data_IF_023390058486
#
_entry.id   IF_023390058486
#
_cell.length_a   1.000
_cell.length_b   1.000
_cell.length_c   1.000
_cell.angle_alpha   90.00
_cell.angle_beta   90.00
_cell.angle_gamma   90.00
#
_symmetry.space_group_name_H-M   'P 1'
#
loop_
_entity.id
_entity.type
_entity.pdbx_description
1 polymer ?
#
# COMPACT_ATOMS: atom_id res chain seq x y z
N UNK A 1 23.44 3.20 -13.55
CA UNK A 1 22.84 2.99 -12.07
C UNK A 1 21.65 3.89 -11.66
N UNK A 2 21.14 3.25 -11.04
CA UNK A 2 20.07 4.49 -10.20
C UNK A 2 20.61 4.59 -8.55
N UNK A 3 20.48 5.49 -8.17
CA UNK A 3 20.59 6.14 -7.08
C UNK A 3 19.77 5.76 -6.22
N UNK A 4 19.81 5.53 -5.17
CA UNK A 4 18.59 5.11 -4.39
C UNK A 4 17.86 6.33 -3.56
N UNK A 5 16.76 6.57 -3.45
CA UNK A 5 16.69 7.90 -2.33
C UNK A 5 16.10 7.41 -1.53
N UNK A 6 16.12 8.27 -0.79
CA UNK A 6 15.70 8.03 0.80
C UNK A 6 14.60 8.35 1.35
N UNK A 7 14.39 7.95 1.86
CA UNK A 7 12.66 7.76 2.50
C UNK A 7 11.82 8.99 2.83
N UNK A 8 12.39 9.91 2.86
CA UNK A 8 12.10 11.17 3.19
C UNK A 8 12.16 11.57 1.42
N UNK A 9 12.84 11.64 0.60
CA UNK A 9 12.42 11.93 -0.34
C UNK A 9 11.35 11.37 -1.68
N UNK A 10 11.35 10.36 -1.14
CA UNK A 10 10.06 9.46 -1.69
C UNK A 10 8.67 9.64 -0.95
N UNK A 11 8.66 9.78 0.01
CA UNK A 11 7.63 10.78 0.88
C UNK A 11 6.96 11.80 0.35
N UNK A 12 8.21 12.52 -0.02
CA UNK A 12 7.92 14.16 -0.58
C UNK A 12 7.20 13.98 -1.63
N UNK A 13 8.00 13.17 -2.71
CA UNK A 13 7.68 13.22 -4.26
C UNK A 13 5.86 12.51 -4.24
N UNK A 14 6.03 11.63 -2.95
CA UNK A 14 4.19 10.54 -3.28
C UNK A 14 3.62 11.75 -2.70
N UNK A 15 3.54 12.69 -1.26
CA UNK A 15 2.87 13.61 -1.01
C UNK A 15 2.35 14.50 -2.34
N UNK A 16 3.71 15.28 -2.80
CA UNK A 16 3.05 16.39 -4.06
C UNK A 16 2.16 15.47 -5.36
N UNK A 17 2.63 14.51 -5.76
CA UNK A 17 1.59 13.50 -6.72
C UNK A 17 0.74 13.34 -6.13
N UNK A 18 0.03 12.87 -4.89
CA UNK A 18 -1.10 12.87 -4.90
C UNK A 18 -1.76 13.98 -4.32
N UNK A 19 -1.12 15.36 -4.03
CA UNK A 19 -2.03 16.57 -4.37
C UNK A 19 -2.32 16.73 -5.54
N UNK A 20 -1.02 16.89 -6.54
CA UNK A 20 -1.65 16.95 -7.62
C UNK A 20 -2.91 16.44 -8.88
N UNK A 21 -2.77 15.44 -7.89
CA UNK A 21 -3.83 14.01 -8.55
C UNK A 21 -5.20 14.40 -8.01
N UNK A 22 -5.08 14.98 -6.64
CA UNK A 22 -6.73 14.77 -6.00
C UNK A 22 -6.98 16.45 -6.50
N UNK A 23 -6.10 17.81 -6.70
CA UNK A 23 -6.06 18.55 -7.30
C UNK A 23 -7.08 18.37 -8.94
N UNK A 24 -6.24 17.43 -9.82
CA UNK A 24 -7.19 17.49 -10.91
C UNK A 24 -7.99 17.09 -11.10
N UNK A 25 -8.56 16.26 -9.89
CA UNK A 25 -10.21 15.82 -9.71
C UNK A 25 -11.25 16.75 -9.16
N UNK A 26 -10.43 18.01 -8.80
CA UNK A 26 -11.25 18.77 -8.24
C UNK A 26 -11.63 18.70 -7.10
N UNK A 27 -10.99 17.98 -5.75
CA UNK A 27 -11.10 17.36 -4.63
C UNK A 27 -10.73 17.99 -4.15
N UNK A 28 -11.19 18.35 -2.66
CA UNK A 28 -10.53 19.72 -1.56
C UNK A 28 -9.82 18.49 -0.53
N UNK A 29 -9.24 19.19 0.39
CA UNK A 29 -8.59 17.63 1.95
C UNK A 29 -9.43 17.71 2.40
N UNK A 30 -9.98 18.59 2.37
CA UNK A 30 -11.91 18.18 3.01
C UNK A 30 -13.10 17.22 2.37
N UNK A 31 -12.52 17.46 1.51
CA UNK A 31 -13.61 16.24 0.27
C UNK A 31 -12.93 14.91 0.54
N UNK A 32 -11.54 14.68 1.00
CA UNK A 32 -11.16 13.31 0.85
C UNK A 32 -11.36 13.16 2.14
N UNK A 33 -10.82 14.21 3.02
CA UNK A 33 -11.17 13.47 5.09
C UNK A 33 -13.05 12.94 5.00
N UNK A 34 -13.84 13.85 3.89
CA UNK A 34 -15.10 13.45 4.08
C UNK A 34 -15.19 11.95 3.62
N UNK A 35 -14.61 11.70 2.28
CA UNK A 35 -14.23 10.35 1.64
C UNK A 35 -13.85 9.42 2.75
N UNK A 36 -12.77 9.03 3.07
CA UNK A 36 -11.71 8.67 3.79
C UNK A 36 -12.31 8.22 4.81
N UNK A 37 -12.44 8.93 6.00
CA UNK A 37 -12.72 9.26 7.21
C UNK A 37 -11.50 9.53 7.58
N UNK A 38 -10.33 10.00 7.29
CA UNK A 38 -8.75 10.20 8.12
C UNK A 38 -8.91 12.09 7.90
N UNK A 39 -8.36 12.03 8.69
CA UNK A 39 -8.47 13.67 8.94
C UNK A 39 -7.94 14.17 8.28
N UNK A 40 -8.22 15.86 7.86
CA UNK A 40 -8.14 16.67 7.37
C UNK A 40 -6.24 17.10 7.44
N UNK A 41 -5.85 17.41 8.78
CA UNK A 41 -4.82 17.18 8.96
C UNK A 41 -3.49 16.20 9.01
N UNK A 42 -4.26 14.57 8.98
CA UNK A 42 -3.31 13.63 8.20
C UNK A 42 -2.60 14.09 6.72
N UNK A 43 -4.13 14.25 5.94
CA UNK A 43 -3.93 14.14 4.75
C UNK A 43 -2.89 15.32 4.38
N UNK A 44 -2.86 16.22 4.82
CA UNK A 44 -2.17 17.91 4.82
C UNK A 44 -0.91 17.41 5.11
N UNK A 45 -0.41 16.25 5.93
CA UNK A 45 0.88 16.20 6.34
C UNK A 45 1.53 15.07 4.91
N UNK A 46 0.17 13.85 5.10
CA UNK A 46 1.23 13.53 4.01
C UNK A 46 1.45 14.49 2.81
N UNK A 47 0.42 14.45 2.31
CA UNK A 47 0.73 15.80 0.92
C UNK A 47 1.85 16.76 1.47
N UNK A 48 2.61 16.90 2.53
CA UNK A 48 3.27 17.43 2.50
C UNK A 48 4.72 16.62 2.84
N UNK A 49 4.43 15.45 2.85
CA UNK A 49 6.09 14.51 2.54
C UNK A 49 6.04 13.70 4.15
N UNK A 50 4.96 14.23 5.19
CA UNK A 50 5.11 13.45 6.52
C UNK A 50 4.76 12.09 6.39
N UNK A 51 4.95 11.39 7.35
CA UNK A 51 4.31 10.15 7.57
C UNK A 51 3.47 10.30 7.84
N UNK A 52 2.37 8.69 7.60
CA UNK A 52 1.08 8.27 7.76
C UNK A 52 0.81 7.03 8.14
N UNK A 53 -0.18 6.96 9.19
CA UNK A 53 -0.18 5.36 9.35
C UNK A 53 -0.86 4.31 7.87
N UNK A 54 -0.53 3.40 7.44
CA UNK A 54 -0.92 2.95 6.87
C UNK A 54 -2.28 2.41 6.40
N UNK A 55 -2.61 2.15 7.42
CA UNK A 55 -4.12 2.01 7.32
C UNK A 55 -4.78 3.21 6.61
N UNK A 56 -4.36 4.72 7.60
CA UNK A 56 -5.44 5.77 6.82
C UNK A 56 -4.59 5.93 5.22
N UNK A 57 -3.46 5.47 4.63
CA UNK A 57 -2.91 5.56 3.47
C UNK A 57 -3.81 5.15 2.75
N UNK A 58 -3.89 3.83 2.84
CA UNK A 58 -5.09 2.84 1.68
C UNK A 58 -6.37 3.45 2.19
N UNK A 59 -6.58 3.93 3.29
CA UNK A 59 -8.38 4.74 3.01
C UNK A 59 -8.18 5.95 2.34
N UNK A 60 -7.16 6.79 2.27
CA UNK A 60 -7.25 8.30 1.30
C UNK A 60 -7.01 7.34 -0.01
N UNK A 61 -5.92 6.19 -0.26
CA UNK A 61 -5.99 6.29 -2.14
C UNK A 61 -7.30 5.47 -2.54
N UNK A 62 -8.10 4.77 -1.36
CA UNK A 62 -9.28 4.49 -1.82
C UNK A 62 -10.27 5.45 -2.11
N UNK A 63 -10.18 6.50 -1.31
CA UNK A 63 -11.47 7.69 -1.43
C UNK A 63 -10.58 8.21 -3.21
N UNK A 64 -9.55 8.44 -3.01
CA UNK A 64 -9.19 8.75 -4.81
C UNK A 64 -9.02 7.68 -5.74
N UNK A 65 -9.86 6.53 -5.68
CA UNK A 65 -9.98 5.23 -6.40
C UNK A 65 -8.85 4.72 -7.00
N UNK A 66 -7.63 4.66 -5.98
CA UNK A 66 -6.61 4.49 -6.67
C UNK A 66 -5.80 3.10 -6.08
N UNK A 67 -6.90 2.77 -5.21
CA UNK A 67 -6.98 1.37 -4.33
C UNK A 67 -6.13 0.28 -4.98
N UNK A 68 -6.68 0.09 -6.86
CA UNK A 68 -6.04 -1.09 -7.59
C UNK A 68 -4.35 -0.48 -7.46
N UNK A 69 -4.05 0.49 -7.38
CA UNK A 69 -2.39 0.81 -7.62
C UNK A 69 -1.72 0.13 -6.19
N UNK A 70 -2.18 -0.58 -5.51
CA UNK A 70 -1.72 -1.22 -4.42
C UNK A 70 -1.13 -2.55 -5.23
N UNK A 71 -1.57 -2.61 -5.76
CA UNK A 71 -1.32 -4.51 -6.38
C UNK A 71 0.26 -4.14 -6.80
N UNK A 72 0.53 -2.87 -7.05
CA UNK A 72 2.11 -3.05 -7.77
C UNK A 72 2.75 -2.43 -6.82
N UNK A 73 3.03 -2.26 -5.75
CA UNK A 73 3.41 -1.69 -4.36
C UNK A 73 4.33 -3.42 -4.26
N UNK A 74 4.10 -4.55 -4.41
CA UNK A 74 4.86 -5.84 -3.97
C UNK A 74 4.53 -6.61 -5.34
N UNK A 75 5.41 -7.14 -5.77
CA UNK A 75 5.46 -7.95 -6.95
C UNK A 75 4.25 -8.90 -6.55
N UNK A 76 3.48 -9.48 -6.50
CA UNK A 76 3.14 -10.67 -6.61
C UNK A 76 3.16 -11.58 -7.22
N UNK A 77 4.21 -12.30 -7.09
CA UNK A 77 5.10 -13.91 -7.46
C UNK A 77 4.15 -14.95 -7.87
N UNK A 78 2.83 -15.23 -7.68
CA UNK A 78 1.86 -16.11 -7.95
C UNK A 78 2.32 -15.85 -9.32
N UNK A 79 2.36 -14.64 -10.46
CA UNK A 79 2.59 -14.43 -11.89
C UNK A 79 3.58 -15.20 -12.43
N UNK A 80 4.80 -15.22 -11.74
CA UNK A 80 6.21 -15.54 -11.78
C UNK A 80 6.31 -16.94 -12.37
N UNK A 81 6.71 -17.53 -13.31
CA UNK A 81 7.33 -18.65 -13.59
C UNK A 81 7.65 -19.51 -12.47
N UNK A 82 8.59 -18.48 -12.16
CA UNK A 82 9.62 -19.35 -10.56
C UNK A 82 8.84 -19.22 -9.51
N UNK A 83 7.89 -19.25 -9.66
CA UNK A 83 6.97 -18.91 -8.20
C UNK A 83 6.10 -20.35 -8.10
N UNK A 84 6.08 -20.67 -9.29
CA UNK A 84 5.10 -22.15 -9.46
C UNK A 84 6.08 -23.00 -9.57
N UNK A 85 7.29 -23.44 -9.84
CA UNK A 85 8.57 -23.90 -9.65
C UNK A 85 8.75 -24.31 -7.91
N UNK A 86 8.71 -23.32 -7.65
CA UNK A 86 9.15 -22.76 -6.10
C UNK A 86 8.10 -23.23 -5.38
N UNK A 87 6.58 -23.04 -5.39
CA UNK A 87 6.21 -23.32 -5.03
C UNK A 87 5.28 -24.58 -4.33
N UNK A 88 5.71 -25.72 -5.32
CA UNK A 88 5.82 -27.11 -5.20
C UNK A 88 6.35 -27.67 -4.17
N UNK A 89 8.01 -27.33 -4.31
CA UNK A 89 8.25 -27.78 -3.63
C UNK A 89 8.58 -27.07 -1.79
N UNK A 90 7.85 -25.84 -1.83
CA UNK A 90 8.08 -25.14 -0.49
C UNK A 90 7.10 -25.12 0.47
N UNK A 91 5.68 -26.13 -0.62
CA UNK A 91 4.38 -26.45 0.04
C UNK A 91 4.76 -28.06 0.43
N UNK A 92 5.44 -28.27 -0.13
CA UNK A 92 5.76 -30.14 0.69
C UNK A 92 6.66 -29.55 1.57
N UNK A 93 7.25 -28.99 1.94
CA UNK A 93 8.12 -28.50 3.15
C UNK A 93 7.10 -28.23 4.25
N UNK A 94 6.50 -27.21 3.55
CA UNK A 94 5.21 -26.89 4.89
C UNK A 94 4.21 -27.61 5.41
N UNK A 95 3.68 -28.61 4.20
CA UNK A 95 3.25 -29.67 5.26
C UNK A 95 3.36 -30.29 6.23
N UNK A 96 5.00 -30.79 5.87
CA UNK A 96 5.47 -31.10 7.03
C UNK A 96 5.14 -30.03 8.55
N UNK A 97 5.22 -29.21 8.04
CA UNK A 97 5.15 -28.08 9.36
C UNK A 97 4.14 -28.03 9.72
N UNK A 98 3.26 -28.03 9.27
CA UNK A 98 1.54 -27.64 9.16
C UNK A 98 1.19 -26.87 10.70
N UNK A 99 0.69 -27.24 10.64
CA UNK A 99 0.42 -26.63 12.16
C UNK A 99 0.53 -24.92 11.75
N UNK A 100 0.99 -24.84 12.03
CA UNK A 100 1.46 -24.19 12.05
C UNK A 100 1.43 -22.69 11.31
N UNK A 101 0.47 -22.58 10.98
CA UNK A 101 0.34 -21.49 10.41
C UNK A 101 -0.48 -21.29 10.19
N UNK A 102 -0.72 -21.25 10.26
CA UNK A 102 -1.71 -20.50 9.95
C UNK A 102 -1.62 -19.72 9.76
N UNK A 103 -1.89 -19.32 9.96
CA UNK A 103 -2.06 -18.64 10.85
C UNK A 103 -1.51 -17.50 10.69
N UNK A 104 -1.64 -17.35 10.57
CA UNK A 104 -1.44 -16.56 11.22
C UNK A 104 -1.50 -15.72 10.23
N UNK A 105 -1.56 -15.04 10.87
CA UNK A 105 -1.32 -13.78 10.53
C UNK A 105 -1.99 -13.51 9.22
N UNK A 106 -2.27 -12.78 9.00
CA UNK A 106 -2.61 -12.83 8.00
C UNK A 106 -2.76 -11.84 7.62
N UNK A 107 -2.86 -11.27 8.23
CA UNK A 107 -2.95 -9.93 7.69
C UNK A 107 -4.29 -9.86 7.11
N UNK A 108 -4.25 -9.52 7.57
CA UNK A 108 -5.51 -9.13 6.48
C UNK A 108 -6.15 -9.40 6.34
N UNK A 109 -7.09 -10.08 6.55
CA UNK A 109 -7.51 -10.78 6.32
C UNK A 109 -8.27 -11.14 7.35
N UNK A 110 -8.60 -11.15 7.50
CA UNK A 110 -8.64 -10.90 8.27
C UNK A 110 -8.95 -10.58 8.81
N UNK A 111 -9.57 -10.24 8.74
CA UNK A 111 -9.57 -9.85 8.93
C UNK A 111 -10.30 -9.17 9.07
#
# INVERSE_FOLDING_TARGET
>A
MKKHKDVRTILSELGETLKLYRVSLNLSQADIEEKSGVSKRSISRLEQGGGIQLDNFIKVLSALNLEDNLSVLVPNIKNRPSYHLGKERKEKRRARKTGEKKTTFQWGDEK
#
